data_IF_544649966710
#
_entry.id   IF_544649966710
#
_cell.length_a   1.000
_cell.length_b   1.000
_cell.length_c   1.000
_cell.angle_alpha   90.00
_cell.angle_beta   90.00
_cell.angle_gamma   90.00
#
_symmetry.space_group_name_H-M   'P 1'
#
loop_
_entity.id
_entity.type
_entity.pdbx_description
1 polymer ?
#
# COMPACT_ATOMS: atom_id res chain seq x y z
N UNK A 1 -14.69 -17.91 -6.03
CA UNK A 1 -15.10 -17.08 -5.96
C UNK A 1 -14.39 -16.28 -4.87
N UNK A 2 -14.11 -16.36 -5.25
CA UNK A 2 -14.04 -15.32 -4.08
C UNK A 2 -14.57 -15.02 -3.13
N UNK A 3 -14.66 -15.63 -2.32
CA UNK A 3 -15.24 -15.14 -1.09
C UNK A 3 -14.93 -14.15 -0.31
N UNK A 4 -15.94 -13.15 -0.08
CA UNK A 4 -15.37 -12.56 0.62
C UNK A 4 -15.19 -13.03 2.01
N UNK A 5 -14.17 -11.79 2.61
CA UNK A 5 -14.00 -12.56 4.19
C UNK A 5 -13.61 -10.75 4.57
N UNK A 6 -14.13 -10.75 5.76
CA UNK A 6 -13.29 -9.37 6.61
C UNK A 6 -11.79 -9.27 6.06
N UNK A 7 -11.12 -8.28 6.01
CA UNK A 7 -10.46 -8.14 5.42
C UNK A 7 -9.85 -6.82 6.43
N UNK A 8 -9.17 -7.05 7.31
CA UNK A 8 -9.19 -6.05 8.30
C UNK A 8 -7.45 -5.17 8.01
N UNK A 9 -7.35 -4.39 8.85
CA UNK A 9 -5.94 -3.55 8.61
C UNK A 9 -4.74 -4.53 8.90
N UNK A 10 -4.60 -5.27 9.34
CA UNK A 10 -3.70 -6.17 10.05
C UNK A 10 -3.50 -7.19 8.37
N UNK A 11 -4.21 -7.83 7.78
CA UNK A 11 -3.93 -8.27 6.82
C UNK A 11 -3.66 -7.69 5.41
N UNK A 12 -4.38 -6.52 5.56
CA UNK A 12 -3.68 -5.10 4.43
C UNK A 12 -2.46 -4.48 4.60
N UNK A 13 -2.20 -4.71 5.76
CA UNK A 13 -0.60 -4.03 6.17
C UNK A 13 0.37 -5.18 5.51
N UNK A 14 -0.18 -6.54 6.05
CA UNK A 14 0.59 -7.45 5.46
C UNK A 14 1.16 -7.75 3.79
N UNK A 15 -0.51 -7.46 3.20
CA UNK A 15 -0.43 -7.33 2.01
C UNK A 15 1.12 -5.96 1.13
N UNK A 16 0.55 -4.91 1.80
CA UNK A 16 1.23 -4.12 1.59
C UNK A 16 3.14 -4.26 1.99
N UNK A 17 3.22 -4.85 2.84
CA UNK A 17 4.48 -5.11 3.20
C UNK A 17 4.79 -6.09 2.39
N UNK A 18 4.61 -6.65 1.59
CA UNK A 18 4.79 -7.66 0.84
C UNK A 18 5.28 -6.88 -0.24
N UNK A 19 4.11 -6.14 -0.65
CA UNK A 19 4.37 -5.67 -2.48
C UNK A 19 5.44 -4.43 -2.10
N UNK A 20 5.86 -3.90 -1.00
CA UNK A 20 6.72 -2.72 -0.52
C UNK A 20 8.39 -3.35 -0.90
N UNK A 21 7.62 -4.59 0.03
CA UNK A 21 9.41 -5.24 -0.28
C UNK A 21 9.71 -5.82 -1.53
N UNK A 22 9.03 -6.60 -2.27
CA UNK A 22 8.91 -6.69 -3.33
C UNK A 22 9.98 -5.64 -4.66
N UNK A 23 8.81 -4.44 -4.43
CA UNK A 23 9.27 -3.42 -5.58
C UNK A 23 10.72 -2.49 -5.01
N UNK A 24 10.73 -2.45 -3.47
CA UNK A 24 11.75 -1.32 -3.06
C UNK A 24 13.26 -2.80 -2.42
N UNK A 25 12.70 -3.73 -3.04
CA UNK A 25 13.91 -5.07 -2.71
C UNK A 25 14.37 -4.98 -1.36
N UNK A 26 13.74 -4.57 -0.20
CA UNK A 26 13.59 -4.89 1.33
C UNK A 26 13.19 -5.90 1.89
N UNK A 27 13.59 -6.23 2.97
CA UNK A 27 12.88 -7.03 3.64
C UNK A 27 11.43 -6.56 4.21
N UNK A 28 10.11 -7.29 4.59
CA UNK A 28 9.14 -6.90 5.25
C UNK A 28 9.33 -6.57 6.21
N UNK A 29 10.27 -7.14 7.11
CA UNK A 29 10.64 -6.54 8.98
C UNK A 29 10.83 -5.07 8.85
N UNK A 30 11.31 -4.34 8.00
CA UNK A 30 12.29 -3.27 7.75
C UNK A 30 10.43 -2.19 7.66
N UNK A 31 9.66 -3.12 7.24
CA UNK A 31 8.56 -2.05 6.87
C UNK A 31 7.54 -1.86 7.82
N UNK A 32 6.86 -0.62 8.61
CA UNK A 32 5.88 -0.90 9.59
C UNK A 32 4.85 0.84 9.14
N UNK A 33 3.78 0.52 9.67
CA UNK A 33 3.00 1.66 9.39
C UNK A 33 3.23 2.82 9.86
N UNK A 34 4.58 3.56 10.25
CA UNK A 34 5.06 4.73 10.17
C UNK A 34 5.90 4.90 9.00
N UNK A 35 6.27 4.04 8.69
CA UNK A 35 7.48 4.31 7.16
C UNK A 35 6.88 5.05 6.19
N UNK A 36 7.80 5.81 5.96
CA UNK A 36 7.57 7.14 5.34
C UNK A 36 7.85 6.54 3.86
N UNK A 37 7.20 6.49 2.33
CA UNK A 37 7.49 6.20 1.51
C UNK A 37 9.00 7.03 1.32
N UNK A 38 9.41 8.42 1.26
CA UNK A 38 9.74 9.27 0.32
C UNK A 38 11.36 9.73 1.20
N UNK A 39 11.14 9.46 2.76
CA UNK A 39 11.90 9.70 3.83
C UNK A 39 12.55 8.28 4.05
N UNK A 40 11.87 7.35 4.46
CA UNK A 40 12.28 5.93 5.04
C UNK A 40 12.81 4.85 3.79
N UNK A 41 11.86 4.75 2.60
CA UNK A 41 12.22 4.06 1.58
C UNK A 41 12.52 4.38 0.51
N UNK A 42 12.67 5.92 0.75
CA UNK A 42 13.59 6.61 -0.66
C UNK A 42 13.01 6.58 -1.50
N UNK A 43 11.58 6.71 -1.99
CA UNK A 43 10.81 6.17 -3.21
C UNK A 43 10.56 7.34 -3.95
N UNK A 44 11.16 7.54 -5.18
CA UNK A 44 10.55 8.70 -6.24
C UNK A 44 9.39 8.62 -6.97
N UNK A 45 8.66 9.55 -7.71
CA UNK A 45 7.82 9.32 -8.22
C UNK A 45 7.71 8.25 -8.85
N UNK A 46 7.83 7.71 -9.81
CA UNK A 46 7.94 6.56 -10.16
C UNK A 46 7.92 5.26 -9.64
N UNK A 47 8.63 4.85 -8.69
CA UNK A 47 8.40 3.80 -7.72
C UNK A 47 7.12 4.54 -6.96
N UNK A 48 6.72 5.41 -6.73
CA UNK A 48 5.30 5.40 -6.03
C UNK A 48 4.10 5.04 -6.96
N UNK A 49 4.50 5.90 -8.45
CA UNK A 49 3.16 5.69 -9.30
C UNK A 49 3.58 3.58 -9.28
N UNK A 50 4.65 3.29 -9.28
CA UNK A 50 4.57 1.67 -9.89
C UNK A 50 3.85 1.02 -8.66
N UNK A 51 3.76 1.39 -7.60
CA UNK A 51 3.39 1.00 -6.05
C UNK A 51 1.60 1.13 -6.19
N UNK A 52 1.17 2.66 -6.58
CA UNK A 52 0.22 2.22 -6.54
C UNK A 52 -1.03 1.49 -7.65
N UNK A 53 0.28 1.53 -8.94
CA UNK A 53 -0.66 0.02 -9.61
C UNK A 53 -0.91 -1.13 -9.24
N UNK A 54 0.30 -1.22 -8.72
CA UNK A 54 0.57 -3.14 -7.55
C UNK A 54 -0.65 -3.07 -6.83
N UNK A 55 -0.95 -1.87 -6.11
CA UNK A 55 -2.02 -1.64 -4.87
C UNK A 55 -3.40 -1.63 -5.92
N UNK A 56 -3.84 -1.31 -6.48
CA UNK A 56 -4.95 -1.40 -7.41
C UNK A 56 -5.33 -2.53 -8.28
N UNK A 57 -4.14 -3.12 -8.64
CA UNK A 57 -4.41 -4.81 -8.91
C UNK A 57 -4.49 -5.58 -7.91
N UNK A 58 -3.61 -5.84 -6.74
CA UNK A 58 -3.54 -6.65 -6.05
C UNK A 58 -4.95 -6.43 -5.17
N UNK A 59 -5.56 -5.21 -4.81
CA UNK A 59 -6.62 -4.76 -4.20
C UNK A 59 -7.75 -4.95 -4.44
N UNK A 60 -8.01 -4.56 -5.98
CA UNK A 60 -9.21 -4.93 -7.48
C UNK A 60 -9.77 -3.64 -6.58
N UNK A 61 -9.38 -2.42 -6.49
CA UNK A 61 -10.10 -1.20 -5.98
C UNK A 61 -10.22 -0.35 -6.94
N UNK A 62 -9.50 -0.60 -8.30
CA UNK A 62 -9.99 0.45 -9.36
C UNK A 62 -8.86 1.60 -9.33
N UNK A 63 -9.21 2.65 -10.15
CA UNK A 63 -8.43 3.56 -9.84
C UNK A 63 -8.44 4.50 -8.85
N UNK A 64 -7.23 4.40 -8.20
CA UNK A 64 -6.93 5.65 -7.06
C UNK A 64 -6.82 7.47 -7.49
N UNK A 65 -7.32 8.02 -6.98
CA UNK A 65 -7.77 9.55 -7.49
C UNK A 65 -6.28 10.06 -7.36
N UNK A 66 -5.39 10.96 -7.99
CA UNK A 66 -4.96 11.73 -7.39
C UNK A 66 -4.94 12.70 -6.33
N UNK A 67 -6.08 13.20 -5.77
CA UNK A 67 -6.24 13.59 -4.50
C UNK A 67 -5.98 13.08 -3.26
N UNK A 68 -6.23 11.59 -3.12
CA UNK A 68 -6.00 10.42 -2.53
C UNK A 68 -4.57 10.16 -2.00
N UNK A 69 -4.00 10.27 -3.72
CA UNK A 69 -2.73 9.65 -3.59
C UNK A 69 -1.68 10.85 -2.80
N UNK A 70 -1.93 12.57 -3.25
CA UNK A 70 -1.28 13.36 -2.53
C UNK A 70 -1.35 13.00 -0.73
N UNK A 71 -1.99 12.07 -0.55
CA UNK A 71 -2.52 12.02 1.07
C UNK A 71 -1.92 10.85 1.57
N UNK A 72 -1.24 9.92 0.37
CA UNK A 72 -0.84 8.69 1.08
C UNK A 72 1.10 9.08 1.03
N UNK A 73 1.29 9.26 2.24
CA UNK A 73 2.66 9.48 2.72
C UNK A 73 3.65 8.34 3.16
N UNK A 74 2.39 7.38 4.03
CA UNK A 74 3.22 6.06 4.79
C UNK A 74 2.61 4.87 4.32
N UNK A 75 2.97 4.03 5.28
CA UNK A 75 2.61 2.73 4.84
C UNK A 75 1.33 2.93 5.56
N UNK A 76 1.15 3.32 6.47
CA UNK A 76 -0.38 3.40 7.57
C UNK A 76 -1.49 4.12 6.58
N UNK A 77 -0.88 5.21 6.08
CA UNK A 77 -1.72 6.07 4.99
C UNK A 77 -2.26 4.95 4.35
N UNK A 78 -1.65 3.94 3.47
CA UNK A 78 -2.31 3.20 2.25
C UNK A 78 -3.21 2.18 3.08
N UNK A 79 -2.65 1.28 3.89
CA UNK A 79 -3.45 0.52 5.00
C UNK A 79 -5.16 1.20 5.26
N UNK A 80 -5.21 2.88 5.43
CA UNK A 80 -5.95 3.28 5.90
C UNK A 80 -6.60 3.38 4.73
N UNK A 81 -6.44 4.08 4.10
CA UNK A 81 -7.36 4.10 3.02
C UNK A 81 -7.80 3.08 1.93
N UNK A 82 -7.04 1.92 2.15
CA UNK A 82 -7.51 0.68 1.53
C UNK A 82 -8.65 0.26 2.42
N UNK A 83 -8.33 0.15 3.54
CA UNK A 83 -9.51 -0.22 4.62
C UNK A 83 -10.37 0.20 4.92
N UNK A 84 -10.91 1.38 3.90
CA UNK A 84 -11.66 2.16 3.82
C UNK A 84 -12.80 1.66 2.35
N UNK A 85 -11.24 1.73 1.77
CA UNK A 85 -11.88 1.17 0.40
C UNK A 85 -13.12 -0.36 0.44
N UNK A 86 -12.25 -1.13 1.48
CA UNK A 86 -12.56 -2.89 1.28
C UNK A 86 -13.61 -2.90 2.25
N UNK A 87 -13.66 -2.49 3.36
CA UNK A 87 -14.25 -2.36 3.98
C UNK A 87 -15.80 -2.20 4.23
#
# INVERSE_FOLDING_TARGET
KKEEYPVTMEEIFKTMQDLIAEQFAIDADEISMDSSFVDDLGADSVDLVELVMAMEEEFDIGEIDEEDLSGLKTVGDCVRYLSSKLG
#
